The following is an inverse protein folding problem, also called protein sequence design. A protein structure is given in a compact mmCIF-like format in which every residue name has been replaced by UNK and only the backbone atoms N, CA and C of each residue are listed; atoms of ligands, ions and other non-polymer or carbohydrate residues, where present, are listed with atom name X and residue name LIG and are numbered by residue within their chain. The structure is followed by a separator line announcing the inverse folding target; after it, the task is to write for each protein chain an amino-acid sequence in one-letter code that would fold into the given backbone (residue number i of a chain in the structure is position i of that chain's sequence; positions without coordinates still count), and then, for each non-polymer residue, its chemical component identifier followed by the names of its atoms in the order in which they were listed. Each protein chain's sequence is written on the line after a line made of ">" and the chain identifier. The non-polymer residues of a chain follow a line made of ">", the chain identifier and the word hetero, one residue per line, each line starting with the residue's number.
data_IF_197225068073
#
_entry.id   IF_197225068073
#
_cell.length_a   1.000
_cell.length_b   1.000
_cell.length_c   1.000
_cell.angle_alpha   90.00
_cell.angle_beta   90.00
_cell.angle_gamma   90.00
#
_symmetry.space_group_name_H-M   'P 1'
#
loop_
_entity.id
_entity.type
_entity.pdbx_description
1 polymer ?
#
# COMPACT_ATOMS: atom_id res chain seq x y z
N UNK A 1 -14.80 -18.63 -13.86
CA UNK A 1 -15.66 -17.57 -13.88
C UNK A 1 -14.59 -16.33 -13.85
N UNK A 2 -14.67 -15.10 -14.78
CA UNK A 2 -14.66 -13.89 -14.82
C UNK A 2 -15.42 -13.07 -13.89
N UNK A 3 -14.61 -11.49 -13.80
CA UNK A 3 -15.87 -10.52 -13.44
C UNK A 3 -17.04 -10.80 -14.54
N UNK A 4 -17.07 -10.49 -15.91
CA UNK A 4 -18.48 -10.70 -16.65
C UNK A 4 -19.14 -11.94 -16.66
N UNK A 5 -18.33 -13.27 -16.45
CA UNK A 5 -19.60 -14.17 -16.11
C UNK A 5 -20.46 -14.37 -14.87
N UNK A 6 -19.67 -13.99 -13.69
CA UNK A 6 -20.24 -13.53 -12.34
C UNK A 6 -21.26 -12.12 -12.56
N UNK A 7 -21.62 -11.54 -12.92
CA UNK A 7 -22.61 -10.52 -13.52
C UNK A 7 -23.40 -11.13 -14.55
N UNK A 8 -22.60 -11.92 -15.91
CA UNK A 8 -23.98 -12.70 -15.92
C UNK A 8 -24.85 -13.27 -15.21
N UNK A 9 -24.37 -14.31 -14.41
CA UNK A 9 -24.88 -15.45 -12.63
C UNK A 9 -25.88 -14.40 -12.45
N UNK A 10 -25.65 -13.20 -11.82
CA UNK A 10 -26.64 -12.45 -11.30
C UNK A 10 -27.93 -11.61 -11.92
N UNK A 11 -27.72 -11.77 -13.20
CA UNK A 11 -28.66 -10.70 -14.20
C UNK A 11 -30.13 -11.35 -14.23
N UNK A 12 -30.53 -12.36 -13.58
CA UNK A 12 -31.57 -13.28 -13.67
C UNK A 12 -32.14 -12.84 -12.21
N UNK A 13 -31.21 -12.22 -10.96
CA UNK A 13 -31.46 -12.31 -9.64
C UNK A 13 -32.71 -10.89 -9.10
N UNK A 14 -33.41 -10.82 -8.27
CA UNK A 14 -33.82 -9.66 -7.89
C UNK A 14 -32.83 -8.96 -7.63
N UNK A 15 -32.88 -7.19 -7.53
CA UNK A 15 -32.18 -6.42 -7.09
C UNK A 15 -31.33 -6.47 -5.59
N UNK A 16 -32.41 -7.45 -4.84
CA UNK A 16 -32.12 -7.57 -3.28
C UNK A 16 -30.95 -8.49 -3.40
N UNK A 17 -30.95 -9.74 -4.24
CA UNK A 17 -30.38 -10.51 -4.20
C UNK A 17 -29.08 -10.17 -4.93
N UNK A 18 -28.94 -9.83 -6.09
CA UNK A 18 -27.66 -9.03 -6.41
C UNK A 18 -27.20 -8.02 -5.31
N UNK A 19 -27.65 -7.32 -4.49
CA UNK A 19 -26.77 -6.59 -3.55
C UNK A 19 -26.28 -7.50 -2.33
N UNK A 20 -26.93 -8.40 -2.11
CA UNK A 20 -26.58 -9.75 -1.13
C UNK A 20 -25.81 -10.56 -2.03
N UNK A 21 -25.22 -10.94 -2.78
CA UNK A 21 -24.32 -11.53 -3.45
C UNK A 21 -22.85 -10.32 -3.81
N UNK A 22 -22.96 -9.18 -3.91
CA UNK A 22 -22.04 -8.52 -3.73
C UNK A 22 -21.30 -8.13 -2.83
N UNK A 23 -22.21 -7.86 -1.68
CA UNK A 23 -21.82 -8.34 -0.19
C UNK A 23 -20.79 -9.56 -0.20
N UNK A 24 -21.51 -10.95 0.08
CA UNK A 24 -20.43 -12.08 0.42
C UNK A 24 -19.57 -12.02 -0.83
N UNK A 25 -19.69 -11.42 -1.83
CA UNK A 25 -18.07 -10.72 -3.00
C UNK A 25 -17.25 -10.03 -1.97
N UNK A 26 -17.10 -9.01 -1.72
CA UNK A 26 -16.77 -7.35 -0.62
C UNK A 26 -16.10 -8.87 0.33
N UNK A 27 -16.72 -9.38 1.06
CA UNK A 27 -16.79 -10.09 2.48
C UNK A 27 -15.10 -11.04 2.03
N UNK A 28 -15.66 -12.14 0.59
CA UNK A 28 -14.50 -12.96 0.10
C UNK A 28 -13.53 -12.11 -0.08
N UNK A 29 -13.61 -10.90 -0.58
CA UNK A 29 -12.12 -10.00 -1.19
C UNK A 29 -11.65 -9.36 -0.12
N UNK A 30 -12.44 -9.13 0.61
CA UNK A 30 -11.54 -8.41 1.81
C UNK A 30 -11.13 -9.54 2.80
N UNK A 31 -11.47 -10.75 2.88
CA UNK A 31 -11.13 -12.09 3.71
C UNK A 31 -9.54 -12.40 3.26
N UNK A 32 -9.47 -12.04 1.49
CA UNK A 32 -8.23 -13.29 0.78
C UNK A 32 -7.46 -12.36 0.04
N UNK A 33 -7.89 -11.24 0.09
CA UNK A 33 -6.79 -10.28 -0.71
C UNK A 33 -5.31 -9.80 -0.31
N UNK A 34 -4.72 -10.11 -0.33
CA UNK A 34 -3.31 -9.89 0.56
C UNK A 34 -3.49 -8.03 1.20
N UNK A 35 -3.77 -7.85 0.35
CA UNK A 35 -3.94 -6.04 1.20
C UNK A 35 -4.31 -5.93 2.52
N UNK A 36 -5.60 -6.81 1.96
CA UNK A 36 -6.54 -6.35 3.64
C UNK A 36 -6.81 -7.75 4.22
N UNK A 37 -6.28 -9.35 3.67
CA UNK A 37 -6.02 -10.05 4.73
C UNK A 37 -4.67 -9.82 5.67
N UNK A 38 -3.69 -9.15 5.29
CA UNK A 38 -2.31 -8.73 6.18
C UNK A 38 -2.85 -7.80 7.08
N UNK A 39 -3.78 -6.76 7.00
CA UNK A 39 -4.53 -5.59 7.96
C UNK A 39 -5.66 -6.34 9.07
N UNK A 40 -6.73 -6.64 8.08
CA UNK A 40 -7.64 -7.51 8.88
C UNK A 40 -7.98 -8.53 9.77
N UNK A 41 -8.24 -8.85 10.72
CA UNK A 41 -8.18 -10.09 11.82
C UNK A 41 -9.33 -10.66 11.32
N UNK A 42 -10.77 -9.87 11.40
CA UNK A 42 -11.89 -10.63 11.36
C UNK A 42 -12.51 -9.93 10.23
N UNK A 43 -13.78 -10.01 9.28
CA UNK A 43 -14.44 -9.61 8.33
C UNK A 43 -15.80 -10.33 8.45
N UNK A 44 -16.81 -9.74 9.11
CA UNK A 44 -18.30 -10.12 9.20
C UNK A 44 -19.42 -9.61 8.11
N UNK A 45 -20.22 -10.30 7.64
CA UNK A 45 -21.38 -9.45 7.34
C UNK A 45 -22.14 -8.90 8.28
N UNK A 46 -22.88 -7.91 8.18
CA UNK A 46 -23.51 -6.55 9.51
C UNK A 46 -24.32 -7.92 10.14
N UNK A 47 -25.19 -8.97 9.70
CA UNK A 47 -25.85 -9.91 10.32
C UNK A 47 -24.95 -10.94 10.96
N UNK A 48 -23.88 -11.30 10.70
CA UNK A 48 -22.99 -12.19 11.39
C UNK A 48 -21.72 -11.95 12.51
N UNK A 49 -22.66 -10.11 12.86
CA UNK A 49 -21.02 -9.88 13.92
C UNK A 49 -21.94 -9.76 14.83
N UNK A 50 -20.77 -10.35 16.10
CA UNK A 50 -21.06 -10.66 16.88
C UNK A 50 -21.35 -9.64 18.42
N UNK A 51 -22.55 -10.26 19.13
CA UNK A 51 -23.28 -9.22 19.53
C UNK A 51 -22.26 -8.85 20.58
N UNK A 52 -21.33 -8.73 21.30
CA UNK A 52 -20.36 -8.41 22.05
C UNK A 52 -19.83 -7.22 21.20
N UNK A 53 -19.66 -7.33 19.54
CA UNK A 53 -18.91 -6.04 18.36
C UNK A 53 -20.35 -5.05 19.05
N UNK A 54 -21.32 -5.59 18.24
CA UNK A 54 -22.69 -5.21 17.74
C UNK A 54 -22.60 -3.80 18.58
N UNK A 55 -22.68 -4.45 20.09
CA UNK A 55 -23.05 -3.12 21.57
C UNK A 55 -21.63 -1.99 21.75
N UNK A 56 -20.36 -2.68 21.39
CA UNK A 56 -19.35 -2.28 21.67
C UNK A 56 -19.50 -1.09 20.11
N UNK A 57 -19.70 -1.47 19.25
CA UNK A 57 -19.65 -0.35 18.06
C UNK A 57 -21.00 0.40 18.20
N UNK A 58 -22.36 -0.09 18.55
CA UNK A 58 -23.80 0.31 18.50
C UNK A 58 -24.08 0.85 17.22
N UNK A 59 -24.01 -0.93 17.06
CA UNK A 59 -24.58 -0.74 15.35
C UNK A 59 -26.31 -1.06 15.07
N UNK A 60 -26.51 -0.36 14.07
CA UNK A 60 -28.12 -0.99 13.65
C UNK A 60 -28.26 -2.08 13.94
N UNK A 61 -29.21 -2.08 14.05
CA UNK A 61 -30.20 -3.50 14.42
C UNK A 61 -30.79 -4.37 12.61
N UNK A 62 -30.74 -3.10 11.89
CA UNK A 62 -31.03 -3.40 10.61
C UNK A 62 -30.79 -2.65 9.95
N UNK A 63 -30.52 -3.43 8.54
CA UNK A 63 -29.09 -2.81 7.44
C UNK A 63 -29.65 -1.42 6.94
N UNK A 64 -29.28 -0.54 7.28
CA UNK A 64 -29.34 0.80 6.79
C UNK A 64 -27.68 1.56 6.22
N UNK A 65 -26.89 0.54 5.66
CA UNK A 65 -26.27 1.70 4.69
C UNK A 65 -24.37 0.97 5.61
N UNK A 66 -24.84 0.11 6.54
CA UNK A 66 -23.55 -0.65 6.75
C UNK A 66 -23.47 -2.24 6.20
N UNK A 67 -23.42 -2.66 5.69
CA UNK A 67 -23.24 -4.10 5.37
C UNK A 67 -22.40 -4.98 5.58
N UNK A 68 -20.99 -4.84 5.93
CA UNK A 68 -20.25 -5.79 6.73
C UNK A 68 -19.04 -4.43 8.06
N UNK A 69 -18.68 -4.90 8.78
CA UNK A 69 -17.63 -4.90 9.81
C UNK A 69 -16.47 -5.60 9.92
N UNK A 70 -15.43 -4.85 10.22
CA UNK A 70 -14.00 -5.43 9.80
C UNK A 70 -13.62 -5.35 11.40
N UNK A 71 -12.36 -6.03 11.89
CA UNK A 71 -11.53 -5.60 13.11
C UNK A 71 -10.32 -5.78 12.39
N UNK A 72 -9.52 -4.94 12.42
CA UNK A 72 -8.05 -5.11 12.00
C UNK A 72 -7.04 -5.74 13.55
N UNK A 73 -6.24 -5.88 12.87
CA UNK A 73 -5.10 -6.73 13.72
C UNK A 73 -4.63 -6.08 14.64
N UNK A 74 -4.72 -4.32 15.09
CA UNK A 74 -4.06 -3.86 15.99
C UNK A 74 -5.57 -3.08 16.54
N UNK A 75 -7.05 -3.61 16.43
CA UNK A 75 -8.09 -3.57 17.37
C UNK A 75 -8.66 -2.75 17.04
N UNK A 76 -8.50 -1.92 15.90
CA UNK A 76 -9.61 -1.06 15.28
C UNK A 76 -10.57 -1.40 14.51
N UNK A 77 -11.76 -0.35 14.07
CA UNK A 77 -12.65 -1.22 13.72
C UNK A 77 -13.50 -0.48 12.24
N UNK A 78 -13.69 -0.78 11.23
CA UNK A 78 -13.88 -0.19 9.87
C UNK A 78 -15.49 -0.89 9.65
N UNK A 79 -16.20 0.35 9.14
CA UNK A 79 -17.72 0.21 8.59
C UNK A 79 -17.35 -0.48 7.16
N UNK A 80 -17.93 -1.05 6.18
CA UNK A 80 -17.87 -1.38 4.72
C UNK A 80 -18.85 -1.04 4.16
N UNK A 81 -19.42 -0.33 3.23
CA UNK A 81 -20.60 -0.91 2.50
C UNK A 81 -20.52 -1.14 1.47
N UNK A 82 -21.30 -1.97 0.31
CA UNK A 82 -21.39 -2.85 -0.62
C UNK A 82 -22.26 -2.17 -1.38
N UNK A 83 -21.78 -1.55 -2.48
CA UNK A 83 -23.08 -1.24 -3.41
C UNK A 83 -22.79 -1.68 -5.19
N UNK A 84 -24.03 -2.56 -5.48
CA UNK A 84 -24.14 -2.95 -6.70
C UNK A 84 -24.52 -2.12 -7.57
N UNK A 85 -23.86 -1.91 -8.73
CA UNK A 85 -24.86 -1.01 -10.03
C UNK A 85 -24.57 -2.03 -10.90
N UNK A 86 -25.62 -2.19 -12.02
CA UNK A 86 -25.63 -2.73 -13.14
C UNK A 86 -24.51 -2.37 -13.63
N UNK A 87 -25.22 -0.69 -14.09
CA UNK A 87 -24.43 0.21 -14.54
C UNK A 87 -22.73 0.75 -14.02
N UNK A 88 -22.05 0.04 -14.93
CA UNK A 88 -20.58 0.28 -14.17
C UNK A 88 -20.62 2.00 -13.99
N UNK A 89 -21.01 2.57 -14.96
CA UNK A 89 -20.60 4.11 -15.20
C UNK A 89 -21.41 5.13 -14.52
N UNK A 90 -22.52 4.46 -13.41
CA UNK A 90 -22.98 5.43 -12.73
C UNK A 90 -22.00 5.99 -11.44
N UNK A 91 -21.81 7.25 -11.52
CA UNK A 91 -21.07 7.57 -10.25
C UNK A 91 -21.46 7.78 -8.60
N UNK A 92 -20.92 7.30 -8.15
CA UNK A 92 -20.73 7.49 -6.63
C UNK A 92 -21.05 9.09 -6.24
N UNK A 93 -21.98 9.41 -5.54
CA UNK A 93 -21.96 10.68 -5.43
C UNK A 93 -22.47 10.74 -3.26
N UNK A 94 -22.00 11.98 -2.90
CA UNK A 94 -22.76 12.12 -1.54
C UNK A 94 -23.75 11.64 -0.89
N UNK A 95 -24.81 12.16 -1.89
CA UNK A 95 -26.40 11.64 -1.34
C UNK A 95 -26.78 10.32 -1.08
N UNK A 96 -25.57 9.55 -2.48
CA UNK A 96 -25.94 8.26 -1.90
C UNK A 96 -25.42 7.41 -1.04
N UNK A 97 -23.86 8.07 -0.63
CA UNK A 97 -23.24 7.64 0.53
C UNK A 97 -23.37 8.05 2.07
N UNK A 98 -24.55 9.22 1.97
CA UNK A 98 -24.92 9.85 2.84
C UNK A 98 -25.37 9.16 4.48
N UNK A 99 -26.03 8.47 4.37
CA UNK A 99 -26.64 7.15 5.35
C UNK A 99 -25.62 6.68 5.73
N UNK A 100 -24.70 5.66 4.82
CA UNK A 100 -23.37 5.17 5.53
C UNK A 100 -22.46 6.18 6.21
N UNK A 101 -22.05 7.70 5.91
CA UNK A 101 -20.98 7.82 6.70
C UNK A 101 -22.13 8.64 8.05
N UNK A 102 -23.07 9.24 7.99
CA UNK A 102 -23.89 9.59 8.94
C UNK A 102 -23.88 8.41 10.24
N UNK A 103 -24.17 7.16 9.71
CA UNK A 103 -24.42 6.05 10.18
C UNK A 103 -22.58 5.64 11.39
N UNK A 104 -21.70 5.32 10.10
CA UNK A 104 -20.66 4.91 10.68
C UNK A 104 -19.69 6.19 11.46
N UNK A 105 -19.85 7.09 11.50
CA UNK A 105 -19.02 8.75 11.85
C UNK A 105 -20.18 9.20 12.78
N UNK A 106 -21.37 9.00 12.58
CA UNK A 106 -22.29 10.18 13.51
C UNK A 106 -22.95 9.48 14.49
N UNK A 107 -23.31 7.74 14.07
CA UNK A 107 -24.12 7.29 15.51
C UNK A 107 -23.55 6.11 15.89
N UNK A 108 -22.42 5.24 15.12
CA UNK A 108 -21.79 4.05 15.43
C UNK A 108 -20.65 4.75 16.42
N UNK A 109 -19.66 4.15 17.09
CA UNK A 109 -19.14 4.52 18.30
C UNK A 109 -17.88 3.31 17.11
N UNK A 110 -16.65 4.17 17.95
CA UNK A 110 -15.06 3.44 17.70
C UNK A 110 -14.79 2.96 16.12
N UNK A 111 -15.82 3.41 15.13
CA UNK A 111 -15.44 3.42 13.78
C UNK A 111 -14.07 4.14 13.57
N UNK A 112 -13.33 3.54 12.97
CA UNK A 112 -11.65 4.39 12.34
C UNK A 112 -11.93 4.89 10.87
N UNK A 113 -12.39 3.93 10.28
CA UNK A 113 -12.38 4.22 8.85
C UNK A 113 -13.59 3.44 8.04
N UNK A 114 -14.53 4.29 6.83
CA UNK A 114 -14.81 3.74 6.01
C UNK A 114 -14.21 2.85 5.25
N UNK A 115 -15.16 2.14 4.19
CA UNK A 115 -14.70 1.66 3.13
C UNK A 115 -16.05 1.26 1.89
N UNK A 116 -16.09 1.63 1.16
CA UNK A 116 -17.00 1.93 0.41
C UNK A 116 -16.66 0.84 -0.65
N UNK A 117 -17.32 -0.02 -1.21
CA UNK A 117 -17.00 -1.55 -2.33
C UNK A 117 -18.24 -1.00 -2.95
N UNK A 118 -17.97 -0.53 -4.61
CA UNK A 118 -18.71 -0.35 -5.53
C UNK A 118 -18.36 -1.36 -6.98
N UNK A 119 -19.58 -1.07 -7.58
CA UNK A 119 -19.22 -1.45 -8.74
C UNK A 119 -19.02 -0.53 -9.86
N UNK A 120 -19.75 0.64 -9.17
CA UNK A 120 -19.05 1.94 -10.12
C UNK A 120 -17.57 1.95 -10.34
N UNK A 121 -17.25 3.37 -11.97
CA UNK A 121 -15.97 2.88 -11.95
C UNK A 121 -15.65 4.71 -11.46
N UNK A 122 -16.58 5.23 -10.73
CA UNK A 122 -16.15 6.99 -10.60
C UNK A 122 -16.90 7.04 -9.29
N UNK A 123 -16.48 8.29 -8.28
CA UNK A 123 -17.54 8.86 -7.46
C UNK A 123 -16.82 10.49 -7.86
N UNK A 124 -17.89 11.39 -7.17
CA UNK A 124 -17.98 12.80 -7.11
C UNK A 124 -17.00 13.39 -6.39
N UNK A 125 -16.34 14.57 -6.71
CA UNK A 125 -15.29 15.44 -6.26
C UNK A 125 -15.62 15.61 -4.93
N UNK A 126 -16.72 16.40 -4.17
CA UNK A 126 -17.31 16.05 -2.96
C UNK A 126 -17.19 14.74 -2.17
N UNK A 127 -17.05 13.85 -2.33
CA UNK A 127 -16.16 12.54 -1.43
C UNK A 127 -14.76 12.81 -1.32
N UNK A 128 -14.31 13.27 -2.25
CA UNK A 128 -12.37 13.42 -2.14
C UNK A 128 -12.14 14.29 -1.07
N UNK A 129 -13.13 14.98 -0.53
CA UNK A 129 -12.20 15.61 1.12
C UNK A 129 -12.37 14.78 1.84
N UNK A 130 -13.13 13.16 2.18
CA UNK A 130 -13.34 12.58 3.20
C UNK A 130 -11.94 11.50 3.48
N UNK A 131 -11.22 12.04 4.50
CA UNK A 131 -10.07 11.53 4.80
C UNK A 131 -10.00 9.89 5.33
N UNK A 132 -10.75 9.67 5.97
CA UNK A 132 -11.29 8.71 7.02
C UNK A 132 -12.17 7.75 5.67
N UNK A 133 -12.53 7.72 4.92
CA UNK A 133 -13.08 7.39 3.75
C UNK A 133 -12.25 6.83 2.62
N UNK A 134 -12.23 5.00 2.11
CA UNK A 134 -11.66 4.94 1.20
C UNK A 134 -12.63 4.19 0.12
N UNK A 135 -12.06 3.88 -1.06
CA UNK A 135 -13.27 3.43 -2.47
C UNK A 135 -12.58 1.94 -2.60
N UNK A 136 -13.29 0.87 -2.94
CA UNK A 136 -13.01 -0.17 -4.22
C UNK A 136 -13.96 -0.25 -5.10
N UNK A 137 -13.37 0.34 -6.12
CA UNK A 137 -14.21 0.67 -7.43
C UNK A 137 -14.39 -0.58 -8.21
N UNK A 138 -14.78 -0.69 -9.53
CA UNK A 138 -15.17 -1.66 -10.59
C UNK A 138 -13.79 -2.10 -11.36
N UNK A 139 -12.91 -1.46 -11.23
CA UNK A 139 -11.71 -1.68 -11.39
C UNK A 139 -10.88 -3.33 -11.33
N UNK A 140 -11.34 -2.68 -9.63
CA UNK A 140 -10.90 -4.10 -9.00
C UNK A 140 -11.58 -5.22 -9.28
N UNK A 141 -12.23 -5.50 -9.19
CA UNK A 141 -13.37 -6.48 -9.58
C UNK A 141 -12.91 -7.13 -11.22
N UNK A 142 -13.07 -6.33 -11.78
CA UNK A 142 -12.48 -6.88 -13.01
C UNK A 142 -10.74 -6.89 -13.19
N UNK A 143 -10.08 -6.87 -12.47
CA UNK A 143 -8.62 -7.45 -11.63
C UNK A 143 -8.22 -9.05 -11.31
N UNK A 144 -9.64 -9.32 -10.68
CA UNK A 144 -9.69 -10.63 -9.81
C UNK A 144 -9.49 -11.97 -10.93
N UNK A 145 -8.45 -13.00 -10.93
CA UNK A 145 -8.49 -13.90 -11.21
C UNK A 145 -9.83 -15.19 -11.44
N UNK A 146 -9.99 -15.91 -11.95
CA UNK A 146 -10.75 -17.17 -11.98
C UNK A 146 -10.80 -17.69 -10.79
N UNK A 147 -9.84 -18.22 -10.29
CA UNK A 147 -9.69 -18.77 -8.91
C UNK A 147 -10.54 -18.21 -7.47
N UNK A 148 -10.39 -16.99 -7.85
CA UNK A 148 -10.88 -16.16 -6.55
C UNK A 148 -12.67 -16.71 -6.96
N UNK A 149 -13.24 -16.00 -8.19
CA UNK A 149 -14.74 -16.40 -8.80
C UNK A 149 -15.05 -17.85 -8.27
N UNK A 150 -14.46 -19.15 -8.65
CA UNK A 150 -14.49 -20.45 -8.65
C UNK A 150 -13.80 -20.70 -6.82
N UNK A 151 -13.53 -19.98 -6.17
CA UNK A 151 -13.52 -20.13 -4.88
C UNK A 151 -14.89 -19.18 -4.18
N UNK A 152 -15.59 -17.91 -4.11
CA UNK A 152 -16.08 -18.22 -3.80
C UNK A 152 -17.90 -18.56 -4.27
N UNK A 153 -18.06 -18.83 -5.14
CA UNK A 153 -19.08 -20.11 -5.28
C UNK A 153 -19.30 -21.43 -5.08
N UNK A 154 -17.85 -22.14 -4.82
CA UNK A 154 -17.73 -22.66 -4.34
C UNK A 154 -17.37 -23.02 -2.69
N UNK A 155 -18.03 -21.74 -1.97
CA UNK A 155 -17.83 -21.45 -0.58
C UNK A 155 -16.25 -21.83 0.03
N UNK A 156 -15.74 -22.06 -0.57
CA UNK A 156 -14.22 -22.59 -0.11
C UNK A 156 -12.97 -21.45 -0.26
N UNK A 157 -11.55 -20.84 0.25
CA UNK A 157 -10.48 -20.71 0.10
C UNK A 157 -10.11 -20.64 -0.63
N UNK A 158 -9.71 -19.37 -1.48
CA UNK A 158 -8.50 -19.30 -3.12
C UNK A 158 -7.62 -19.97 -2.74
N UNK A 159 -6.67 -20.69 -4.04
CA UNK A 159 -5.54 -21.46 -3.73
C UNK A 159 -4.44 -20.29 -3.07
N UNK A 160 -3.97 -21.07 -2.19
CA UNK A 160 -2.42 -20.44 -1.53
C UNK A 160 -1.91 -20.09 -2.14
N UNK A 161 -1.28 -18.50 -2.21
CA UNK A 161 -0.57 -17.84 -2.81
C UNK A 161 0.38 -18.62 -2.41
N UNK A 162 1.65 -18.08 -3.80
CA UNK A 162 3.12 -18.99 -3.40
C UNK A 162 3.99 -18.08 -3.33
N UNK A 163 4.71 -17.75 -2.85
CA UNK A 163 5.32 -16.79 -2.78
C UNK A 163 6.66 -16.90 -3.80
N UNK A 164 7.20 -15.66 -4.89
CA UNK A 164 8.10 -15.40 -5.81
C UNK A 164 9.50 -16.07 -5.79
N UNK A 165 10.16 -16.41 -6.17
CA UNK A 165 11.60 -16.76 -6.39
C UNK A 165 12.47 -15.95 -6.84
N UNK A 166 13.58 -15.23 -6.81
CA UNK A 166 13.84 -14.14 -7.15
C UNK A 166 14.65 -14.90 -8.42
N UNK A 167 14.86 -13.85 -9.26
CA UNK A 167 15.68 -14.37 -10.62
C UNK A 167 17.13 -14.07 -10.48
N UNK A 168 17.86 -14.46 -11.34
CA UNK A 168 19.59 -14.28 -11.22
C UNK A 168 20.02 -13.00 -10.81
N UNK A 169 19.70 -12.20 -11.40
CA UNK A 169 19.81 -10.85 -11.21
C UNK A 169 19.26 -10.22 -10.11
N UNK A 170 18.45 -10.65 -9.51
CA UNK A 170 17.52 -10.25 -8.34
C UNK A 170 18.53 -10.82 -7.22
N UNK A 171 18.63 -12.60 -7.14
CA UNK A 171 19.90 -13.26 -6.14
C UNK A 171 21.32 -12.45 -6.50
N UNK A 172 21.54 -11.87 -7.00
CA UNK A 172 22.92 -11.39 -7.22
C UNK A 172 23.03 -9.84 -7.06
N UNK A 173 21.76 -9.21 -6.65
CA UNK A 173 22.00 -7.69 -6.01
C UNK A 173 21.36 -8.07 -4.53
N UNK A 174 20.42 -9.15 -4.02
CA UNK A 174 20.68 -9.69 -2.63
C UNK A 174 21.66 -10.14 -2.11
N UNK A 175 22.67 -10.71 -2.61
CA UNK A 175 23.97 -10.74 -2.21
C UNK A 175 25.10 -9.68 -1.93
N UNK A 176 25.07 -8.50 -3.33
CA UNK A 176 25.50 -7.67 -3.15
C UNK A 176 25.04 -6.99 -1.69
N UNK A 177 24.05 -6.74 -1.73
CA UNK A 177 23.56 -6.02 -0.32
C UNK A 177 23.52 -6.54 0.92
N UNK A 178 23.68 -7.71 1.04
CA UNK A 178 24.33 -8.40 2.17
C UNK A 178 25.35 -8.00 2.44
N UNK A 179 26.00 -8.21 1.42
CA UNK A 179 27.71 -8.18 1.57
C UNK A 179 28.15 -6.53 1.98
N UNK A 180 27.34 -5.85 1.21
CA UNK A 180 27.29 -4.03 1.54
C UNK A 180 26.94 -3.72 2.82
N UNK A 181 25.89 -4.03 3.38
CA UNK A 181 25.30 -3.58 4.55
C UNK A 181 25.60 -4.45 6.13
N UNK A 182 26.28 -5.33 5.69
CA UNK A 182 26.58 -7.04 6.75
C UNK A 182 28.42 -6.94 6.87
N UNK A 183 28.31 -7.47 5.44
CA UNK A 183 30.03 -7.51 5.71
C UNK A 183 31.09 -6.21 5.76
N UNK A 184 30.48 -5.16 5.28
CA UNK A 184 31.91 -4.12 4.86
C UNK A 184 30.93 -3.15 6.26
N UNK A 185 29.88 -3.56 6.46
CA UNK A 185 29.10 -2.38 7.56
C UNK A 185 29.00 -1.18 6.65
N UNK A 186 28.31 -1.24 5.89
CA UNK A 186 28.25 0.07 5.38
C UNK A 186 26.48 0.71 5.27
N UNK A 187 26.50 2.07 5.86
CA UNK A 187 24.97 2.14 6.83
C UNK A 187 24.11 2.68 4.94
N UNK A 188 24.70 3.35 4.28
CA UNK A 188 23.85 3.54 2.29
C UNK A 188 24.33 2.72 1.91
N UNK A 189 23.99 3.15 0.34
CA UNK A 189 23.93 2.06 -0.52
C UNK A 189 23.35 1.93 -1.90
N UNK A 190 23.37 2.22 -2.94
CA UNK A 190 22.85 2.29 -4.35
C UNK A 190 22.39 1.28 -5.41
N UNK A 191 21.03 0.67 -5.90
CA UNK A 191 20.80 0.03 -6.43
C UNK A 191 20.47 0.39 -7.72
N UNK A 192 21.13 -0.04 -8.55
CA UNK A 192 20.77 0.97 -10.05
C UNK A 192 20.07 -0.26 -10.73
N UNK A 193 19.09 -0.27 -11.30
CA UNK A 193 18.29 -1.65 -12.35
C UNK A 193 17.42 -0.62 -12.56
N UNK A 194 17.39 -1.01 -14.69
CA UNK A 194 16.26 -0.87 -15.34
C UNK A 194 14.62 -0.87 -14.57
N UNK A 195 13.71 0.15 -14.97
CA UNK A 195 12.23 -0.13 -14.59
C UNK A 195 11.78 -1.32 -15.09
N UNK A 196 11.15 -2.14 -14.78
CA UNK A 196 10.13 -3.58 -14.80
C UNK A 196 11.41 -4.51 -14.65
N UNK A 197 12.68 -4.57 -13.84
CA UNK A 197 13.52 -5.91 -13.42
C UNK A 197 13.03 -6.26 -12.47
N UNK A 198 11.94 -5.53 -11.27
CA UNK A 198 11.41 -6.23 -10.25
C UNK A 198 12.25 -5.77 -9.03
N UNK A 199 12.84 -4.26 -9.18
CA UNK A 199 13.42 -3.51 -7.93
C UNK A 199 12.50 -3.41 -6.29
N UNK A 200 11.23 -3.13 -6.68
CA UNK A 200 10.48 -2.94 -5.91
C UNK A 200 10.40 -5.25 -4.59
N UNK A 201 10.05 -5.84 -5.51
CA UNK A 201 10.81 -6.74 -5.13
C UNK A 201 12.01 -7.60 -4.36
N UNK A 202 12.89 -7.16 -5.15
CA UNK A 202 14.28 -7.12 -4.76
C UNK A 202 14.41 -6.29 -3.41
N UNK A 203 14.09 -4.99 -3.35
CA UNK A 203 13.68 -4.47 -1.97
C UNK A 203 13.17 -5.18 -0.84
N UNK A 204 12.38 -5.82 -0.77
CA UNK A 204 11.33 -6.79 -0.11
C UNK A 204 12.40 -8.05 0.72
N UNK A 205 12.94 -8.75 -0.75
CA UNK A 205 13.85 -9.81 -0.14
C UNK A 205 15.01 -9.47 0.17
N UNK A 206 15.54 -8.24 0.20
CA UNK A 206 16.74 -7.50 0.79
C UNK A 206 16.45 -7.01 2.22
N UNK A 207 15.56 -6.91 2.22
CA UNK A 207 14.55 -6.40 4.03
C UNK A 207 14.47 -7.63 4.42
N UNK A 208 14.07 -8.92 3.95
CA UNK A 208 13.95 -10.14 3.90
C UNK A 208 15.68 -10.61 4.51
N UNK A 209 16.73 -10.56 3.66
CA UNK A 209 17.76 -10.72 3.84
C UNK A 209 18.65 -10.38 5.16
N UNK A 210 18.42 -8.85 5.45
CA UNK A 210 19.13 -7.91 6.33
C UNK A 210 18.69 -8.46 7.35
N UNK A 211 17.51 -9.26 7.72
CA UNK A 211 16.41 -9.68 9.09
C UNK A 211 15.75 -8.39 9.91
N UNK A 212 15.58 -6.93 8.79
CA UNK A 212 15.05 -6.52 9.32
C UNK A 212 13.92 -5.87 9.84
N UNK A 213 13.77 -5.54 10.91
CA UNK A 213 11.90 -5.29 11.61
C UNK A 213 11.42 -4.26 11.77
N UNK A 214 12.13 -3.02 11.42
CA UNK A 214 11.56 -1.41 11.44
C UNK A 214 11.68 -1.40 10.06
N UNK A 215 11.05 -0.95 8.97
CA UNK A 215 11.14 -0.82 7.67
C UNK A 215 10.53 0.27 6.93
N UNK A 216 10.86 1.27 6.42
CA UNK A 216 10.43 2.48 5.75
C UNK A 216 10.65 2.53 4.52
N UNK A 217 9.57 2.75 3.42
CA UNK A 217 9.53 2.46 2.03
C UNK A 217 9.21 3.52 1.88
N UNK A 218 9.75 4.25 1.20
CA UNK A 218 9.68 5.86 0.66
C UNK A 218 9.37 5.75 -0.72
N UNK A 219 8.46 6.09 -1.31
CA UNK A 219 8.46 6.86 -2.82
C UNK A 219 8.05 8.21 -3.35
N UNK A 220 8.09 8.16 -4.67
CA UNK A 220 7.75 9.69 -4.90
C UNK A 220 6.04 10.01 -5.07
N UNK A 221 5.18 9.02 -5.16
CA UNK A 221 3.81 9.33 -6.00
C UNK A 221 2.74 8.21 -5.01
N UNK A 222 1.40 8.74 -5.13
CA UNK A 222 0.25 7.65 -4.64
C UNK A 222 0.35 6.64 -5.49
N UNK A 223 0.58 6.86 -6.89
CA UNK A 223 0.48 5.66 -7.58
C UNK A 223 1.29 4.18 -7.12
N UNK A 224 2.87 4.91 -6.95
CA UNK A 224 3.94 3.96 -6.59
C UNK A 224 3.79 3.51 -4.85
N UNK A 225 2.87 3.93 -4.68
CA UNK A 225 2.41 3.78 -2.72
C UNK A 225 1.56 2.55 -3.30
N UNK A 226 0.80 2.44 -4.11
CA UNK A 226 -0.26 1.18 -4.67
C UNK A 226 0.12 0.52 -4.67
N UNK A 227 1.24 0.46 -5.68
CA UNK A 227 1.89 -0.12 -6.68
C UNK A 227 3.20 -1.13 -5.73
N UNK A 228 3.58 -0.48 -4.62
CA UNK A 228 4.62 -0.93 -3.28
C UNK A 228 3.88 -1.91 -2.81
N UNK A 229 2.31 -1.22 -2.04
CA UNK A 229 1.52 -2.17 -1.21
C UNK A 229 1.23 -3.37 -2.12
N UNK A 230 0.73 -3.38 -3.50
CA UNK A 230 0.63 -4.69 -4.10
C UNK A 230 1.56 -5.74 -4.19
N UNK A 231 2.49 -5.23 -4.40
CA UNK A 231 3.66 -6.02 -4.47
C UNK A 231 4.29 -6.94 -2.81
N UNK A 232 4.19 -6.03 -2.38
CA UNK A 232 5.06 -6.39 -0.55
C UNK A 232 3.81 -6.87 0.06
N UNK A 233 2.66 -6.53 -0.05
CA UNK A 233 1.60 -7.06 0.75
C UNK A 233 1.15 -8.83 -0.23
N UNK A 234 1.12 -8.67 -0.86
CA UNK A 234 0.98 -10.06 -2.04
C UNK A 234 2.28 -11.05 -1.48
N UNK A 235 3.19 -10.60 -1.30
CA UNK A 235 4.81 -11.20 -0.90
C UNK A 235 5.03 -11.72 0.34
N UNK A 236 4.00 -11.11 1.65
CA UNK A 236 4.48 -11.03 2.70
C UNK A 236 3.20 -12.01 3.71
N UNK A 237 1.92 -12.04 2.00
CA UNK A 237 0.93 -13.20 2.44
C UNK A 237 0.92 -14.69 2.32
N UNK A 238 1.55 -14.13 0.82
CA UNK A 238 2.56 -15.72 0.36
C UNK A 238 3.43 -16.47 1.15
N UNK A 239 4.53 -16.02 2.12
CA UNK A 239 5.35 -16.31 3.37
C UNK A 239 4.36 -16.66 4.41
N UNK A 240 3.23 -16.08 4.88
CA UNK A 240 2.70 -15.66 5.64
C UNK A 240 3.49 -15.24 7.01
N UNK A 241 4.11 -13.96 6.79
CA UNK A 241 4.90 -12.84 7.64
C UNK A 241 3.71 -12.59 8.43
N UNK A 242 4.48 -12.37 9.62
CA UNK A 242 3.69 -11.43 10.76
C UNK A 242 4.03 -9.72 10.23
N UNK A 243 3.32 -9.14 9.83
CA UNK A 243 3.55 -7.79 9.64
C UNK A 243 2.46 -6.92 10.27
N UNK A 244 2.88 -5.67 10.54
CA UNK A 244 1.96 -4.72 11.16
C UNK A 244 2.61 -3.39 9.76
N UNK A 245 1.78 -2.73 9.15
CA UNK A 245 2.04 -1.80 8.18
C UNK A 245 0.86 -0.97 8.22
N UNK A 246 1.14 0.75 7.85
CA UNK A 246 0.43 1.96 7.82
C UNK A 246 0.78 2.57 6.78
N UNK A 247 -0.07 3.41 6.00
CA UNK A 247 0.34 4.18 4.96
C UNK A 247 0.27 5.61 5.32
N UNK A 248 1.44 6.53 5.17
CA UNK A 248 1.45 7.62 5.60
C UNK A 248 2.12 8.54 4.39
N UNK A 249 0.89 9.30 3.96
CA UNK A 249 1.01 10.15 2.84
C UNK A 249 -0.53 10.95 2.71
N UNK A 250 -0.82 11.62 1.57
CA UNK A 250 -1.54 13.02 1.52
C UNK A 250 -1.89 13.32 0.22
N UNK A 251 -3.23 13.94 -0.37
CA UNK A 251 -3.78 14.53 -1.75
C UNK A 251 -2.88 15.63 -2.11
N UNK A 252 -2.09 16.42 -1.28
CA UNK A 252 -1.16 16.98 -1.62
C UNK A 252 -0.41 17.18 -2.20
N UNK A 253 0.32 15.34 -2.86
CA UNK A 253 1.03 14.82 -3.51
C UNK A 253 1.20 14.63 -4.75
N UNK A 254 -0.55 15.35 -5.54
CA UNK A 254 -1.04 15.09 -6.86
C UNK A 254 0.03 15.69 -7.26
N UNK A 255 0.90 15.29 -8.25
CA UNK A 255 1.81 16.02 -8.75
C UNK A 255 1.63 17.04 -9.93
N UNK A 256 1.71 18.05 -10.71
CA UNK A 256 1.45 18.90 -11.73
C UNK A 256 2.02 18.28 -13.03
N UNK A 257 2.13 16.96 -13.10
CA UNK A 257 2.66 15.69 -14.16
C UNK A 257 1.15 14.78 -14.20
N UNK A 258 0.38 14.35 -13.09
CA UNK A 258 -0.84 13.49 -13.21
C UNK A 258 -1.59 14.24 -13.41
N UNK A 259 -1.95 15.83 -13.71
CA UNK A 259 -2.64 16.44 -14.48
C UNK A 259 -3.73 15.64 -15.48
N UNK A 260 -2.33 14.92 -16.52
CA UNK A 260 -3.20 14.30 -17.50
C UNK A 260 -3.28 12.80 -17.71
N UNK A 261 -3.13 12.30 -16.79
CA UNK A 261 -3.30 10.38 -15.81
C UNK A 261 -4.77 10.62 -15.12
N UNK A 262 -5.04 9.74 -14.77
CA UNK A 262 -5.93 9.00 -13.52
C UNK A 262 -5.29 9.80 -12.50
N UNK A 263 -5.46 10.73 -11.59
CA UNK A 263 -4.68 11.05 -10.71
C UNK A 263 -5.54 10.13 -9.35
N UNK A 264 -4.29 9.38 -8.76
CA UNK A 264 -4.62 8.25 -7.43
C UNK A 264 -4.52 9.18 -6.00
N UNK A 265 -5.89 9.04 -5.41
CA UNK A 265 -6.16 10.05 -4.58
C UNK A 265 -5.67 8.62 -3.47
N UNK A 266 -5.73 9.68 -2.01
CA UNK A 266 -5.35 8.68 -0.96
C UNK A 266 -6.65 7.25 -0.93
N UNK A 267 -7.79 8.13 -1.08
CA UNK A 267 -9.03 7.23 -1.57
C UNK A 267 -8.96 5.92 -1.88
N UNK A 268 -7.88 6.44 -3.20
CA UNK A 268 -8.12 4.89 -4.23
C UNK A 268 -7.19 4.07 -3.71
N UNK A 269 -6.74 3.83 -2.21
CA UNK A 269 -5.95 3.29 -1.73
C UNK A 269 -6.56 1.96 -1.41
N UNK A 270 -7.96 2.07 -0.77
CA UNK A 270 -8.79 1.71 -0.06
C UNK A 270 -8.76 1.18 1.45
N UNK A 271 -7.43 1.91 1.91
CA UNK A 271 -7.01 2.04 2.92
C UNK A 271 -6.65 3.47 3.34
N UNK A 272 -6.27 3.39 5.04
CA UNK A 272 -6.08 4.71 5.69
C UNK A 272 -4.92 5.41 5.35
N UNK A 273 -4.85 6.66 4.88
CA UNK A 273 -3.96 7.11 5.55
C UNK A 273 -3.71 7.83 6.01
N UNK A 274 -2.44 8.11 6.69
CA UNK A 274 -2.34 9.02 7.99
C UNK A 274 -1.41 10.25 7.73
N UNK A 275 -1.47 11.30 8.33
CA UNK A 275 -0.68 12.54 7.97
C UNK A 275 -0.42 12.94 9.66
N UNK A 276 -1.04 12.77 10.27
CA UNK A 276 -0.70 13.30 11.62
C UNK A 276 0.30 12.57 12.56
N UNK A 277 1.52 13.50 12.52
CA UNK A 277 2.57 12.86 13.88
C UNK A 277 2.32 12.17 14.52
N UNK A 278 1.29 12.54 15.45
CA UNK A 278 1.33 12.23 17.13
C UNK A 278 0.35 10.78 16.25
N UNK A 279 -0.40 10.60 15.31
CA UNK A 279 -1.25 9.66 15.59
C UNK A 279 -0.34 8.38 14.80
N UNK A 280 0.42 8.92 14.27
CA UNK A 280 1.25 8.06 13.85
C UNK A 280 2.89 7.49 14.69
N UNK A 281 3.22 8.32 15.98
CA UNK A 281 3.54 8.25 16.81
C UNK A 281 3.32 6.90 17.97
N UNK A 282 1.59 7.50 18.01
CA UNK A 282 1.02 6.55 18.62
C UNK A 282 0.81 5.07 18.09
N UNK A 283 0.55 5.10 17.08
CA UNK A 283 0.82 3.52 16.45
C UNK A 283 2.01 3.05 16.28
N UNK A 284 3.01 3.47 16.06
CA UNK A 284 4.68 3.50 16.86
C UNK A 284 5.16 2.83 17.33
N UNK A 285 4.17 3.54 18.76
CA UNK A 285 4.53 2.70 19.94
C UNK A 285 4.05 1.23 20.27
N UNK A 286 2.53 0.80 19.66
CA UNK A 286 1.78 -0.21 19.88
C UNK A 286 3.16 -1.33 19.61
N UNK A 287 2.62 -2.95 20.62
CA UNK A 287 3.29 -3.69 20.86
C UNK A 287 3.44 -4.12 19.45
N UNK A 288 4.03 -4.51 18.82
CA UNK A 288 4.19 -5.26 17.19
C UNK A 288 4.89 -6.37 17.53
N UNK A 289 3.98 -7.62 17.13
CA UNK A 289 4.73 -9.02 17.20
C UNK A 289 5.70 -9.27 16.21
N UNK A 290 5.48 -8.84 15.05
CA UNK A 290 6.19 -8.96 13.70
C UNK A 290 6.66 -7.95 13.07
N UNK A 291 7.44 -8.03 11.60
CA UNK A 291 7.58 -6.96 11.31
C UNK A 291 6.73 -5.67 11.18
N UNK A 292 7.33 -4.66 11.27
CA UNK A 292 6.44 -3.31 11.21
C UNK A 292 7.12 -2.53 9.71
N UNK A 293 6.04 -2.31 8.99
CA UNK A 293 6.64 -1.25 7.49
C UNK A 293 5.58 0.47 7.44
N UNK A 294 6.53 0.62 7.51
CA UNK A 294 5.71 1.98 6.98
C UNK A 294 5.82 2.46 5.81
N UNK A 295 4.62 2.24 4.74
CA UNK A 295 4.47 2.98 2.97
C UNK A 295 4.54 4.50 3.04
N UNK A 296 5.64 5.60 2.81
CA UNK A 296 5.36 6.98 2.41
C UNK A 296 5.72 7.42 1.40
N UNK A 297 5.22 8.48 1.27
CA UNK A 297 5.95 9.35 0.07
C UNK A 297 6.60 10.50 0.43
N UNK A 298 8.15 10.30 -0.25
CA UNK A 298 8.80 11.51 0.19
C UNK A 298 8.13 12.78 0.83
N UNK A 299 7.19 13.41 0.31
CA UNK A 299 6.45 14.76 0.86
C UNK A 299 5.86 14.63 2.24
N UNK A 300 5.56 13.47 2.05
CA UNK A 300 5.62 13.52 3.85
C UNK A 300 6.86 13.08 4.78
N UNK A 301 7.70 12.58 4.44
CA UNK A 301 9.14 12.26 5.25
C UNK A 301 8.79 13.21 6.31
N UNK A 302 9.11 14.30 6.24
CA UNK A 302 8.77 15.82 7.84
C UNK A 302 7.59 15.07 9.11
N UNK A 303 6.42 14.27 8.42
CA UNK A 303 5.32 14.09 9.25
C UNK A 303 6.10 12.81 10.00
N UNK A 304 6.90 11.52 9.54
CA UNK A 304 7.37 10.64 9.58
C UNK A 304 8.47 10.65 10.48
N UNK A 305 9.67 11.52 10.24
CA UNK A 305 11.05 12.48 10.57
C UNK A 305 10.21 12.68 12.32
N UNK A 306 8.82 13.84 12.44
CA UNK A 306 8.38 13.77 13.73
C UNK A 306 8.14 13.14 14.58
N UNK A 307 7.24 12.30 13.53
CA UNK A 307 6.34 10.53 14.44
C UNK A 307 7.48 9.82 15.25
N UNK A 308 8.69 9.60 14.62
CA UNK A 308 9.62 8.34 15.02
C UNK A 308 10.16 9.00 16.35
N UNK A 309 10.68 10.68 16.14
CA UNK A 309 11.08 11.47 17.36
C UNK A 309 9.85 11.26 18.45
N UNK A 310 9.30 11.63 18.34
CA UNK A 310 7.93 11.22 19.53
C UNK A 310 7.43 9.74 20.30
N UNK A 311 7.88 9.01 18.85
CA UNK A 311 7.58 7.54 19.39
C UNK A 311 8.93 7.12 19.99
N UNK A 312 10.53 7.67 19.93
CA UNK A 312 11.64 7.27 20.57
C UNK A 312 11.49 5.77 19.63
N UNK A 313 11.50 6.11 18.28
CA UNK A 313 11.32 4.38 17.51
C UNK A 313 12.76 5.24 16.41
N UNK A 314 13.25 4.58 16.00
CA UNK A 314 14.27 4.48 15.03
C UNK A 314 13.95 2.86 13.55
N UNK A 315 14.32 3.76 12.75
CA UNK A 315 13.95 2.46 11.48
C UNK A 315 15.08 1.08 11.11
N UNK A 316 15.16 -0.08 11.31
CA UNK A 316 16.31 -0.57 10.93
C UNK A 316 16.94 -0.49 9.04
N UNK A 317 15.68 -0.16 8.41
CA UNK A 317 16.08 -0.15 6.91
C UNK A 317 15.02 0.92 6.31
N UNK A 318 15.89 1.41 5.42
CA UNK A 318 14.90 2.83 4.77
C UNK A 318 14.86 2.38 3.17
N UNK A 319 14.14 2.19 2.17
CA UNK A 319 14.17 1.62 0.73
C UNK A 319 13.46 3.03 0.35
N UNK A 320 14.52 3.58 -0.36
CA UNK A 320 14.25 4.94 -1.03
C UNK A 320 14.08 4.64 -2.34
N UNK A 321 12.63 4.60 -3.15
CA UNK A 321 12.50 3.85 -4.40
C UNK A 321 12.33 5.09 -5.37
N UNK A 322 12.86 5.38 -6.82
CA UNK A 322 12.97 6.03 -7.53
C UNK A 322 14.06 7.56 -6.63
N UNK A 323 14.94 7.08 -6.05
CA UNK A 323 15.96 8.37 -5.32
C UNK A 323 16.46 8.63 -6.01
N UNK A 324 16.36 9.17 -7.27
CA UNK A 324 17.07 10.27 -8.53
C UNK A 324 16.03 11.16 -8.20
N UNK A 325 14.65 11.76 -8.03
CA UNK A 325 13.57 12.36 -7.71
C UNK A 325 14.15 13.07 -6.13
N UNK A 326 15.01 12.54 -5.39
CA UNK A 326 15.47 13.15 -4.29
C UNK A 326 17.18 13.90 -4.35
N UNK A 327 17.37 14.42 -5.57
CA UNK A 327 18.35 15.03 -5.82
C UNK A 327 18.25 16.36 -6.20
N UNK A 328 18.35 17.63 -5.61
CA UNK A 328 18.33 18.83 -6.09
C UNK A 328 18.86 19.72 -4.32
N UNK A 329 18.38 20.35 -4.87
CA UNK A 329 18.09 21.62 -3.28
C UNK A 329 18.12 20.75 -1.77
N UNK A 330 19.03 20.74 -1.08
CA UNK A 330 18.84 20.24 0.16
C UNK A 330 17.64 20.13 1.30
N UNK A 331 17.07 21.07 1.21
CA UNK A 331 15.86 21.86 1.86
C UNK A 331 14.90 21.30 1.03
N UNK A 332 14.72 20.57 0.03
CA UNK A 332 13.80 19.90 -1.25
C UNK A 332 12.69 18.98 0.05
N UNK A 333 11.28 19.27 0.11
CA UNK A 333 10.96 18.35 0.73
C UNK A 333 11.26 16.84 0.67
N UNK A 334 11.62 16.31 -0.70
CA UNK A 334 12.07 15.19 -0.85
C UNK A 334 13.57 14.30 -0.37
N UNK A 335 14.69 15.02 -0.31
CA UNK A 335 15.33 15.25 0.50
C UNK A 335 15.21 14.80 1.95
N UNK A 336 14.35 15.15 2.51
CA UNK A 336 14.21 15.15 3.93
C UNK A 336 14.90 13.86 4.67
N UNK A 337 14.23 12.81 4.19
CA UNK A 337 14.57 11.21 4.29
C UNK A 337 16.05 10.53 4.73
N UNK A 338 16.68 11.96 3.72
CA UNK A 338 18.55 11.60 3.08
C UNK A 338 19.35 11.59 4.84
N UNK A 339 18.79 12.60 5.31
CA UNK A 339 19.71 12.60 6.54
C UNK A 339 19.51 12.84 8.13
N UNK A 340 20.30 12.02 8.83
CA UNK A 340 20.23 11.45 10.32
C UNK A 340 19.79 12.60 11.42
N UNK A 341 20.32 13.13 10.53
CA UNK A 341 19.58 14.98 11.63
C UNK A 341 18.19 15.18 11.72
N UNK A 342 17.56 14.66 10.60
CA UNK A 342 16.30 14.85 10.27
C UNK A 342 15.45 13.15 10.55
N UNK A 343 15.73 12.42 10.21
CA UNK A 343 15.36 10.76 10.54
C UNK A 343 16.51 9.82 11.36
N UNK A 344 15.99 9.19 11.89
CA UNK A 344 17.48 8.13 12.39
C UNK A 344 17.20 6.76 11.71
N UNK A 345 17.16 6.40 10.41
CA UNK A 345 17.29 4.83 9.81
C UNK A 345 19.04 4.33 9.73
N UNK A 346 18.95 2.93 10.13
CA UNK A 346 20.40 2.14 10.48
C UNK A 346 20.96 2.05 8.68
N UNK A 347 20.41 1.62 7.94
CA UNK A 347 20.49 1.58 6.49
C UNK A 347 19.92 1.98 5.47
N UNK A 348 20.17 2.78 4.31
CA UNK A 348 19.57 3.16 3.56
C UNK A 348 19.93 2.61 2.10
N UNK A 349 18.71 1.82 1.51
CA UNK A 349 19.30 1.66 0.28
C UNK A 349 18.36 2.51 -0.91
N UNK A 350 19.11 3.24 -1.54
CA UNK A 350 19.05 4.08 -2.70
C UNK A 350 18.35 3.33 -3.95
N UNK A 351 17.18 3.03 -4.51
CA UNK A 351 16.65 2.30 -5.74
C UNK A 351 16.25 3.43 -6.75
N UNK A 352 16.92 3.02 -7.97
CA UNK A 352 16.35 3.78 -9.21
C UNK A 352 17.15 3.12 -10.49
N UNK A 353 16.49 3.55 -11.25
CA UNK A 353 16.78 3.04 -12.62
C UNK A 353 18.04 3.88 -13.22
N UNK A 354 17.91 5.10 -13.14
CA UNK A 354 19.12 6.03 -13.56
C UNK A 354 19.85 6.75 -12.43
N UNK A 355 20.89 7.06 -12.26
CA UNK A 355 22.16 7.72 -11.46
C UNK A 355 21.86 9.04 -12.10
N UNK A 356 20.99 10.20 -10.99
CA UNK A 356 21.25 11.80 -11.66
C UNK A 356 22.60 12.05 -11.00
N UNK A 357 23.78 13.12 -11.82
CA UNK A 357 24.15 13.56 -11.40
C UNK A 357 24.01 15.00 -11.40
N UNK A 358 24.26 16.15 -10.88
CA UNK A 358 24.28 17.61 -10.69
C UNK A 358 25.45 18.43 -10.83
N UNK A 359 25.50 18.59 -11.57
CA UNK A 359 26.99 19.83 -11.44
C UNK A 359 26.64 21.33 -11.05
N UNK A 360 26.55 21.48 -9.93
CA UNK A 360 26.43 22.55 -9.30
C UNK A 360 27.19 23.19 -7.69
N UNK A 361 27.17 23.82 -7.08
CA UNK A 361 27.71 24.65 -6.09
C UNK A 361 27.17 23.42 -5.08
N UNK A 362 27.87 22.17 -4.80
CA UNK A 362 27.93 21.25 -3.92
C UNK A 362 27.07 21.73 -2.56
N UNK A 363 27.80 22.94 -1.83
CA UNK A 363 26.90 22.72 -0.84
C UNK A 363 25.15 23.31 -0.20
N UNK A 364 24.76 22.97 -1.59
CA UNK A 364 23.42 23.81 -1.35
C UNK A 364 22.79 22.42 -1.95
N UNK A 365 23.88 21.49 -2.86
CA UNK A 365 22.86 20.91 -3.65
C UNK A 365 22.87 19.31 -3.35
N UNK A 366 22.26 18.34 -3.31
CA UNK A 366 22.41 16.84 -3.09
C UNK A 366 22.23 16.34 -4.63
N UNK A 367 23.81 15.12 -4.63
CA UNK A 367 23.62 14.83 -5.67
C UNK A 367 24.08 13.58 -5.61
N UNK A 368 23.92 12.38 -6.63
CA UNK A 368 23.90 10.73 -6.43
C UNK A 368 25.22 10.28 -6.50
N UNK A 369 26.07 11.20 -6.52
CA UNK A 369 27.37 10.76 -6.56
C UNK A 369 28.11 11.26 -4.84
N UNK A 370 27.56 11.82 -4.29
CA UNK A 370 27.73 12.25 -3.25
C UNK A 370 27.76 10.93 -1.98
N UNK A 371 28.98 10.60 -1.87
CA UNK A 371 29.14 9.33 -1.34
C UNK A 371 28.20 9.11 0.25
N UNK A 372 28.97 10.58 0.58
CA UNK A 372 28.63 10.90 2.46
C UNK A 372 26.57 10.67 2.16
N UNK A 373 26.00 11.12 1.42
CA UNK A 373 24.38 10.72 1.25
C UNK A 373 23.76 9.61 1.02
N UNK A 374 24.51 8.89 -0.20
CA UNK A 374 23.56 8.06 -1.04
C UNK A 374 24.59 6.46 -1.18
N UNK A 375 26.33 6.72 -0.22
CA UNK A 375 27.16 5.82 -0.74
C UNK A 375 27.08 4.95 -1.63
N UNK A 376 28.16 4.06 -1.47
CA UNK A 376 28.39 2.82 -3.13
C UNK A 376 27.31 2.78 -3.80
N UNK A 377 27.37 2.37 -5.15
CA UNK A 377 26.90 1.42 -5.48
C UNK A 377 27.27 0.33 -5.66
N UNK A 378 26.48 -0.75 -4.98
CA UNK A 378 26.46 -1.90 -4.50
C UNK A 378 25.93 -2.99 -5.85
N UNK A 379 25.18 -2.02 -6.28
CA UNK A 379 24.25 -3.46 -7.49
C UNK A 379 24.22 -2.58 -9.04
N UNK A 380 24.42 -2.51 -9.63
CA UNK A 380 24.73 -2.20 -10.99
C UNK A 380 23.98 -3.24 -11.86
N UNK A 381 22.66 -3.19 -12.61
CA UNK A 381 22.26 -3.54 -13.71
C UNK A 381 22.15 -2.57 -15.11
N UNK A 382 22.75 -2.42 -15.94
CA UNK A 382 22.01 -1.89 -17.08
C UNK A 382 21.62 -2.20 -18.39
N UNK A 383 20.31 -1.36 -18.76
CA UNK A 383 19.65 -1.50 -19.94
C UNK A 383 20.34 -2.76 -20.63
N UNK A 384 21.03 -2.51 -21.34
CA UNK A 384 21.69 -3.74 -22.31
C UNK A 384 21.95 -4.95 -21.90
N UNK A 385 22.26 -5.12 -20.36
CA UNK A 385 22.60 -6.36 -19.99
C UNK A 385 21.47 -6.95 -19.78
N UNK A 386 20.30 -6.30 -19.26
CA UNK A 386 19.25 -6.49 -18.96
C UNK A 386 18.08 -6.80 -20.23
N UNK A 387 18.77 -6.36 -21.20
CA UNK A 387 18.46 -7.19 -22.61
C UNK A 387 19.22 -8.26 -23.02
N UNK A 388 20.46 -8.20 -22.77
CA UNK A 388 21.46 -9.29 -23.44
C UNK A 388 21.45 -10.68 -22.25
N UNK A 389 20.95 -10.50 -21.43
CA UNK A 389 20.70 -12.25 -20.30
C UNK A 389 20.09 -12.75 -20.66
N UNK A 390 20.33 -14.12 -20.59
CA UNK A 390 19.46 -15.26 -21.36
C UNK A 390 19.46 -16.21 -20.06
N UNK A 391 17.69 -16.36 -19.94
CA UNK A 391 16.87 -15.46 -20.83
C UNK A 391 16.33 -13.99 -20.46
N UNK A 392 16.42 -13.32 -21.60
CA UNK A 392 16.50 -11.52 -21.38
C UNK A 392 15.27 -11.66 -19.83
N UNK A 393 16.03 -10.37 -19.18
CA UNK A 393 15.23 -9.88 -17.90
C UNK A 393 13.93 -8.80 -18.79
N UNK A 394 14.41 -8.00 -19.67
CA UNK A 394 13.61 -7.42 -20.24
C UNK A 394 13.49 -7.61 -21.49
N UNK A 395 12.18 -7.73 -21.82
CA UNK A 395 12.00 -7.52 -23.88
C UNK A 395 12.50 -6.14 -24.72
N UNK A 396 12.75 -6.51 -25.69
CA UNK A 396 12.74 -5.15 -26.98
C UNK A 396 11.45 -4.71 -26.90
N UNK A 397 11.15 -3.76 -27.22
CA UNK A 397 9.95 -2.79 -27.61
C UNK A 397 9.69 -3.16 -29.26
#
# INVERSE_FOLDING_TARGET
>A
MIWNSYKQSLSKLSNKDKGDSFEKLVKHYLTYNPQYATKLKYVWLLNETPSSIHRKLNLPDQDQGIDLICETNDGEYWAVQAKYHEDETTSQTWRSLSTFTGLAFGVCKNISFGLVCTTSERYTKTLKNQDNIGFCTGEIWRGLDEDFFTSLTRKRKPKKLKAYKPFNHQKRAIKEAHKHYVTNNESRGKMIMPCGTGKSLTAFWIAEKLHSKMILVAVPSLSLIRQTLQVWLRETYAKGWDVDWITVCSDKTVSKMEKYGLAVLTQDLGIPAVTDPKVIASWLRKRHSGRVVVFTTYQSGKAIAEATRLARRNFDLGIMDEAHKTVGKKDKTFAHLLFDENIKISKRVFMTATERRYTGIQDTIVSMDNYDVYGETFEFLSFKDALDEDPPILSDY
#
